data_IF_649185920482
#
_entry.id   IF_649185920482
#
_cell.length_a   1.000
_cell.length_b   1.000
_cell.length_c   1.000
_cell.angle_alpha   90.00
_cell.angle_beta   90.00
_cell.angle_gamma   90.00
#
_symmetry.space_group_name_H-M   'P 1'
#
loop_
_entity.id
_entity.type
_entity.pdbx_description
1 polymer ?
#
# COMPACT_ATOMS: atom_id res chain seq x y z
N UNK A 1 -27.46 10.72 19.11
CA UNK A 1 -28.76 9.29 19.52
C UNK A 1 -29.78 10.17 18.39
N UNK A 2 -29.74 11.31 17.92
CA UNK A 2 -30.79 11.92 16.86
C UNK A 2 -30.27 11.67 15.33
N UNK A 3 -29.24 11.21 15.22
CA UNK A 3 -28.97 11.11 13.32
C UNK A 3 -29.87 9.30 12.72
N UNK A 4 -30.00 8.71 13.46
CA UNK A 4 -31.22 7.76 13.26
C UNK A 4 -32.69 7.80 13.25
N UNK A 5 -33.25 8.43 13.38
CA UNK A 5 -34.91 8.71 13.40
C UNK A 5 -35.76 8.96 12.49
N UNK A 6 -34.35 8.53 11.40
CA UNK A 6 -35.50 9.30 9.93
C UNK A 6 -35.20 8.55 8.52
N UNK A 7 -34.44 7.20 8.80
CA UNK A 7 -34.02 6.64 7.56
C UNK A 7 -34.62 5.46 7.85
N UNK A 8 -35.61 4.99 6.57
CA UNK A 8 -36.47 3.46 6.13
C UNK A 8 -35.13 2.47 6.12
N UNK A 9 -36.15 1.33 5.66
CA UNK A 9 -35.25 0.19 5.80
C UNK A 9 -34.37 0.17 4.16
N UNK A 10 -35.27 1.05 3.17
CA UNK A 10 -34.47 0.62 1.68
C UNK A 10 -33.31 1.86 1.60
N UNK A 11 -33.50 2.78 2.55
CA UNK A 11 -32.58 3.98 2.17
C UNK A 11 -31.35 3.37 3.23
N UNK A 12 -31.82 2.80 4.26
CA UNK A 12 -30.62 2.60 5.36
C UNK A 12 -29.78 1.29 4.56
N UNK A 13 -30.33 0.39 3.64
CA UNK A 13 -29.64 -0.76 2.62
C UNK A 13 -28.79 -0.01 1.97
N UNK A 14 -29.14 0.89 1.44
CA UNK A 14 -28.40 1.80 0.11
C UNK A 14 -27.32 2.27 0.55
N UNK A 15 -27.64 2.67 1.70
CA UNK A 15 -26.37 3.65 2.76
C UNK A 15 -25.54 2.61 2.86
N UNK A 16 -26.25 1.39 3.51
CA UNK A 16 -25.27 0.69 4.04
C UNK A 16 -24.68 -0.18 2.62
N UNK A 17 -24.78 -0.15 1.21
CA UNK A 17 -24.31 -0.95 0.04
C UNK A 17 -23.21 -0.06 -0.31
N UNK A 18 -23.59 1.31 0.02
CA UNK A 18 -22.21 2.33 -0.33
C UNK A 18 -21.46 2.34 0.36
N UNK A 19 -21.63 1.83 1.78
CA UNK A 19 -20.41 2.31 2.95
C UNK A 19 -19.37 0.62 2.57
N UNK A 20 -20.23 -0.32 2.52
CA UNK A 20 -19.62 -1.39 2.23
C UNK A 20 -18.50 -1.46 0.86
N UNK A 21 -19.38 -0.72 -0.24
CA UNK A 21 -18.36 -0.51 -1.49
C UNK A 21 -17.15 0.03 -1.35
N UNK A 22 -17.29 1.52 -0.72
CA UNK A 22 -16.45 2.21 -0.07
C UNK A 22 -15.67 1.54 0.54
N UNK A 23 -15.51 0.64 1.19
CA UNK A 23 -14.60 0.56 2.46
C UNK A 23 -13.90 -0.52 1.24
N UNK A 24 -14.55 -1.13 0.69
CA UNK A 24 -14.14 -2.30 0.12
C UNK A 24 -12.81 -1.71 -1.30
N UNK A 25 -13.02 -0.67 -1.82
CA UNK A 25 -12.72 0.16 -2.21
C UNK A 25 -11.40 0.54 -1.45
N UNK A 26 -11.09 1.27 -0.24
CA UNK A 26 -10.67 1.76 0.30
C UNK A 26 -9.33 0.36 0.58
N UNK A 27 -9.79 -0.27 0.93
CA UNK A 27 -8.94 -2.37 1.41
C UNK A 27 -8.49 -2.50 -0.04
N UNK A 28 -8.58 -2.47 -1.21
CA UNK A 28 -8.17 -2.86 -2.12
C UNK A 28 -6.79 -1.90 -2.24
N UNK A 29 -7.02 -0.97 -2.19
CA UNK A 29 -6.04 0.64 -2.38
C UNK A 29 -5.02 0.36 -1.28
N UNK A 30 -5.63 -0.16 -0.16
CA UNK A 30 -4.35 -0.45 0.92
C UNK A 30 -3.42 -1.73 0.63
N UNK A 31 -4.43 -2.65 0.44
CA UNK A 31 -3.80 -3.98 0.08
C UNK A 31 -2.32 -3.56 -1.33
N UNK A 32 -2.91 -2.86 -2.27
CA UNK A 32 -2.33 -2.55 -3.20
C UNK A 32 -1.31 -2.02 -2.67
N UNK A 33 -1.31 -0.91 -2.46
CA UNK A 33 -0.17 0.05 -1.64
C UNK A 33 1.01 -0.92 -0.49
N UNK A 34 0.56 -1.73 -0.04
CA UNK A 34 1.24 -2.38 0.94
C UNK A 34 2.48 -3.45 0.26
N UNK A 35 1.65 -4.02 -0.49
CA UNK A 35 2.17 -4.98 -1.42
C UNK A 35 3.17 -4.16 -2.45
N UNK A 36 2.73 -3.12 -3.22
CA UNK A 36 3.96 -2.40 -3.90
C UNK A 36 5.31 -1.76 -3.20
N UNK A 37 4.37 -1.20 -1.79
CA UNK A 37 5.81 -0.86 -1.05
C UNK A 37 6.90 -2.43 -0.62
N UNK A 38 6.36 -3.64 -0.08
CA UNK A 38 6.68 -4.60 -0.22
C UNK A 38 7.60 -5.31 -1.01
N UNK A 39 7.01 -5.12 -2.48
CA UNK A 39 7.93 -6.04 -3.50
C UNK A 39 9.25 -4.62 -3.85
N UNK A 40 8.89 -3.47 -3.54
CA UNK A 40 10.03 -2.00 -3.80
C UNK A 40 11.16 -2.26 -2.72
N UNK A 41 10.62 -2.71 -1.36
CA UNK A 41 11.55 -3.13 -0.32
C UNK A 41 12.38 -4.40 -0.46
N UNK A 42 11.89 -5.41 -1.67
CA UNK A 42 12.81 -6.49 -1.77
C UNK A 42 13.33 -6.31 -2.73
N UNK A 43 13.06 -5.66 -3.85
CA UNK A 43 13.97 -4.75 -4.55
C UNK A 43 15.33 -4.36 -3.97
N UNK A 44 14.73 -3.28 -3.34
CA UNK A 44 15.97 -2.38 -2.71
C UNK A 44 16.88 -3.43 -2.13
N UNK A 45 16.62 -4.49 -1.31
CA UNK A 45 17.43 -5.44 -0.34
C UNK A 45 18.15 -5.89 -1.71
N UNK A 46 17.79 -6.67 -2.69
CA UNK A 46 18.50 -7.46 -3.93
C UNK A 46 19.65 -6.50 -5.06
N UNK A 47 19.16 -5.08 -4.31
CA UNK A 47 20.30 -4.47 -5.82
C UNK A 47 21.12 -3.34 -4.65
N UNK A 48 20.73 -3.22 -3.31
CA UNK A 48 21.48 -2.28 -2.54
C UNK A 48 20.43 -1.29 -2.04
N UNK A 49 20.41 -0.16 -1.13
CA UNK A 49 19.95 0.43 -0.30
C UNK A 49 19.81 1.90 -1.26
N UNK A 50 18.97 2.34 -2.04
CA UNK A 50 19.14 3.92 -2.38
C UNK A 50 19.61 4.45 -2.10
N UNK A 51 20.86 5.24 -2.35
CA UNK A 51 21.70 6.25 -1.95
C UNK A 51 20.69 7.56 -2.11
N UNK A 52 20.52 8.64 -1.10
CA UNK A 52 19.75 10.15 -1.48
C UNK A 52 20.84 10.80 -2.25
N UNK A 53 20.39 11.47 -3.04
CA UNK A 53 20.62 12.71 -3.94
C UNK A 53 21.31 12.38 -5.20
N UNK A 54 20.69 11.13 -5.82
CA UNK A 54 21.09 10.48 -6.67
C UNK A 54 20.19 11.80 -8.21
N UNK A 55 21.32 12.32 -8.97
CA UNK A 55 20.45 12.96 -10.54
C UNK A 55 19.59 11.96 -10.95
N UNK A 56 18.06 12.62 -11.36
CA UNK A 56 16.88 12.25 -10.91
C UNK A 56 17.34 11.58 -12.53
N UNK A 57 16.87 10.30 -13.59
CA UNK A 57 17.27 9.78 -14.79
C UNK A 57 15.70 9.22 -14.80
N UNK A 58 15.14 9.62 -16.15
CA UNK A 58 13.85 9.02 -16.42
C UNK A 58 13.59 7.52 -16.39
N UNK A 59 12.67 6.74 -15.94
CA UNK A 59 13.08 5.34 -15.20
C UNK A 59 12.41 4.46 -16.89
N UNK A 60 13.23 3.32 -17.13
CA UNK A 60 12.42 2.57 -18.54
C UNK A 60 11.46 1.39 -18.17
N UNK A 61 12.39 0.75 -16.60
CA UNK A 61 12.11 -0.54 -16.45
C UNK A 61 12.57 -0.44 -15.08
N UNK A 62 11.12 -0.91 -13.67
CA UNK A 62 10.77 -1.04 -12.80
C UNK A 62 11.90 -1.13 -11.63
N UNK A 63 13.40 -1.75 -12.05
CA UNK A 63 14.56 -1.60 -11.12
C UNK A 63 15.09 -0.25 -11.52
N UNK A 64 14.65 0.76 -11.95
CA UNK A 64 15.38 1.94 -11.69
C UNK A 64 14.04 2.89 -11.45
N UNK A 65 13.16 2.93 -10.89
CA UNK A 65 12.23 3.39 -10.35
C UNK A 65 12.87 4.07 -8.90
N UNK A 66 11.96 5.19 -8.67
CA UNK A 66 12.42 5.41 -7.05
C UNK A 66 11.23 5.03 -6.22
N UNK A 67 11.98 4.71 -4.90
CA UNK A 67 11.22 4.69 -4.00
C UNK A 67 10.69 5.40 -2.99
N UNK A 68 9.67 5.13 -2.27
CA UNK A 68 9.25 6.17 -0.96
C UNK A 68 10.28 6.84 -0.16
N UNK A 69 10.16 7.83 0.03
CA UNK A 69 11.43 8.97 0.77
C UNK A 69 12.51 8.75 0.09
N UNK A 70 12.49 8.35 -1.12
CA UNK A 70 14.19 8.27 -1.76
C UNK A 70 14.21 10.05 -2.75
N UNK A 71 15.16 11.01 -1.98
CA UNK A 71 15.79 12.17 -2.49
C UNK A 71 16.04 12.22 -3.74
N UNK A 72 15.87 13.00 -4.70
CA UNK A 72 16.69 13.00 -5.54
C UNK A 72 17.44 14.48 -6.35
N UNK A 73 18.12 15.24 -6.84
CA UNK A 73 18.76 16.01 -7.25
C UNK A 73 17.71 15.91 -9.11
N UNK A 74 16.67 17.36 -9.04
CA UNK A 74 16.33 17.04 -10.54
C UNK A 74 16.09 19.52 -10.71
N UNK A 75 16.68 19.79 -11.72
CA UNK A 75 16.47 20.57 -11.91
C UNK A 75 17.03 21.92 -10.95
N UNK A 76 18.46 21.45 -10.10
CA UNK A 76 18.58 21.99 -8.91
C UNK A 76 18.00 22.43 -7.51
N UNK A 77 16.89 21.44 -7.49
CA UNK A 77 16.41 21.29 -6.46
C UNK A 77 16.60 19.68 -6.03
N UNK A 78 15.85 19.58 -4.59
CA UNK A 78 15.99 17.84 -4.16
C UNK A 78 14.48 17.71 -4.40
N UNK A 79 14.26 16.76 -4.88
CA UNK A 79 12.75 16.32 -4.72
C UNK A 79 12.63 14.57 -3.83
N UNK A 80 11.70 14.84 -2.97
CA UNK A 80 11.26 13.23 -2.46
C UNK A 80 10.13 12.56 -2.77
N UNK A 81 10.46 11.45 -3.36
CA UNK A 81 9.39 10.48 -3.92
C UNK A 81 8.35 9.97 -2.46
N UNK A 82 7.55 10.10 -2.91
CA UNK A 82 6.08 9.88 -2.31
C UNK A 82 5.37 8.50 -2.45
N UNK A 83 5.67 7.81 -3.63
CA UNK A 83 5.12 6.85 -3.82
C UNK A 83 6.36 5.33 -4.39
N UNK A 84 6.22 4.12 -3.63
CA UNK A 84 6.55 2.54 -4.42
C UNK A 84 6.65 3.05 -5.88
N UNK A 85 7.79 2.40 -6.63
CA UNK A 85 8.10 2.67 -8.03
C UNK A 85 7.74 3.60 -8.95
N UNK A 86 7.98 5.06 -8.33
CA UNK A 86 7.75 6.28 -8.85
C UNK A 86 8.68 6.41 -10.48
N UNK A 87 7.65 6.71 -11.43
CA UNK A 87 8.42 6.05 -12.88
C UNK A 87 8.30 7.87 -13.36
N UNK A 88 7.42 9.19 -12.21
CA UNK A 88 7.23 10.41 -12.33
C UNK A 88 8.48 11.12 -12.53
N UNK A 89 8.38 12.04 -13.26
CA UNK A 89 9.06 13.36 -13.72
C UNK A 89 9.04 14.02 -12.28
N UNK A 90 9.95 14.81 -11.40
CA UNK A 90 10.19 15.46 -10.18
C UNK A 90 9.54 16.62 -10.66
N UNK A 91 8.38 17.26 -9.93
CA UNK A 91 7.38 18.10 -9.72
C UNK A 91 6.26 17.91 -10.94
N UNK A 92 6.23 16.99 -11.82
CA UNK A 92 4.86 16.74 -12.30
C UNK A 92 3.85 16.51 -11.57
N UNK A 93 3.62 16.12 -10.30
CA UNK A 93 2.50 15.88 -9.71
C UNK A 93 2.79 15.74 -8.40
N UNK A 94 2.09 16.61 -7.45
CA UNK A 94 2.16 17.02 -5.99
C UNK A 94 1.86 15.54 -5.61
N UNK A 95 1.41 14.71 -5.89
CA UNK A 95 1.20 13.18 -5.17
C UNK A 95 2.12 12.78 -4.98
N UNK A 96 2.92 12.67 -5.97
CA UNK A 96 4.01 11.76 -6.30
C UNK A 96 5.71 12.26 -5.98
N UNK A 97 5.81 13.83 -5.94
CA UNK A 97 6.95 13.98 -5.45
C UNK A 97 6.78 15.52 -4.45
N UNK A 98 7.46 15.72 -3.54
CA UNK A 98 7.19 17.03 -3.04
C UNK A 98 8.77 17.74 -2.85
N UNK A 99 9.19 18.76 -2.54
CA UNK A 99 9.87 19.69 -2.61
C UNK A 99 11.15 18.93 -1.11
N UNK A 100 11.82 18.72 -1.44
CA UNK A 100 12.96 18.24 0.01
C UNK A 100 13.93 19.96 0.51
N UNK A 101 12.98 20.45 1.38
CA UNK A 101 13.99 21.79 1.51
C UNK A 101 15.33 21.42 2.93
N UNK A 102 15.17 20.37 3.06
CA UNK A 102 16.74 19.95 3.92
C UNK A 102 17.61 20.00 2.57
N UNK A 103 19.10 19.87 3.31
CA UNK A 103 20.26 19.85 2.83
C UNK A 103 20.53 18.93 1.86
N UNK A 104 21.55 18.05 1.50
CA UNK A 104 21.19 17.20 0.62
C UNK A 104 22.35 15.80 1.80
N UNK A 105 23.36 16.14 2.48
CA UNK A 105 23.99 15.57 3.53
C UNK A 105 23.19 15.34 4.91
N UNK A 106 22.13 15.70 4.97
CA UNK A 106 20.93 15.90 6.04
C UNK A 106 20.19 15.06 5.74
N UNK A 107 20.13 14.15 4.19
CA UNK A 107 18.95 13.55 3.62
C UNK A 107 18.41 12.11 4.50
N UNK A 108 17.96 11.59 5.16
CA UNK A 108 18.06 10.08 5.76
C UNK A 108 18.15 9.39 4.60
N UNK A 109 18.73 8.15 4.83
CA UNK A 109 18.74 7.15 4.00
C UNK A 109 17.52 6.59 4.26
N UNK A 110 17.44 5.77 3.05
CA UNK A 110 16.19 5.26 2.93
C UNK A 110 16.08 4.31 3.13
N UNK A 111 15.77 3.77 4.17
CA UNK A 111 15.05 2.69 5.69
C UNK A 111 14.08 1.74 4.53
N UNK A 112 14.26 0.39 4.53
CA UNK A 112 13.32 -0.34 4.62
C UNK A 112 12.23 -0.94 5.15
N UNK A 113 10.58 -0.32 5.76
CA UNK A 113 10.36 -0.51 6.68
C UNK A 113 10.00 -1.50 6.81
N UNK A 114 9.56 -2.12 8.24
CA UNK A 114 9.01 -3.76 8.66
C UNK A 114 7.77 -3.91 7.64
N UNK A 115 7.44 -4.83 6.79
CA UNK A 115 7.00 -4.89 5.89
C UNK A 115 5.41 -5.80 6.95
N UNK A 116 3.78 -4.71 7.04
CA UNK A 116 2.72 -4.95 7.62
C UNK A 116 2.23 -5.25 6.71
N UNK A 117 1.36 -6.18 6.45
CA UNK A 117 0.24 -6.86 5.73
C UNK A 117 -1.08 -6.15 6.27
N UNK A 118 -1.93 -5.79 4.82
CA UNK A 118 -3.42 -5.37 5.22
C UNK A 118 -3.71 -6.36 6.25
N UNK A 119 -4.66 -5.16 7.02
CA UNK A 119 -6.03 -6.04 7.64
C UNK A 119 -6.80 -6.47 6.81
N UNK A 120 -7.02 -7.83 7.50
CA UNK A 120 -8.31 -8.59 6.72
C UNK A 120 -9.46 -7.92 6.35
N UNK A 121 -10.37 -7.84 5.19
CA UNK A 121 -11.41 -7.59 5.14
C UNK A 121 -12.48 -8.53 4.85
N UNK A 122 -13.72 -8.87 5.40
CA UNK A 122 -14.89 -9.80 4.61
C UNK A 122 -15.10 -8.75 2.99
N UNK A 123 -15.85 -9.77 2.24
CA UNK A 123 -16.27 -9.56 0.73
C UNK A 123 -15.00 -9.07 -0.04
N UNK A 124 -13.90 -9.26 0.45
CA UNK A 124 -12.81 -8.70 -1.11
C UNK A 124 -12.70 -9.92 -1.23
N UNK A 125 -11.95 -9.42 -2.66
CA UNK A 125 -11.45 -10.76 -3.31
C UNK A 125 -9.41 -10.61 -3.16
N UNK A 126 -9.05 -11.87 -2.98
CA UNK A 126 -7.37 -12.15 -2.86
C UNK A 126 -7.19 -12.94 -3.85
N UNK A 127 -6.10 -12.89 -4.24
CA UNK A 127 -5.49 -13.59 -5.13
C UNK A 127 -4.77 -14.89 -3.79
N UNK A 128 -3.79 -15.72 -4.69
CA UNK A 128 -3.19 -17.05 -4.03
C UNK A 128 -1.81 -16.15 -3.82
N UNK A 129 -1.68 -16.11 -2.29
CA UNK A 129 -0.14 -15.63 -1.70
C UNK A 129 -0.58 -14.26 -1.25
N UNK A 130 -1.46 -13.83 -1.30
CA UNK A 130 -2.24 -12.33 -0.47
C UNK A 130 -1.52 -13.01 0.75
N UNK A 131 -1.25 -11.90 1.51
CA UNK A 131 -0.43 -11.97 2.80
C UNK A 131 -2.04 -10.74 3.57
N UNK A 132 -2.66 -11.30 4.94
CA UNK A 132 -3.62 -10.19 5.51
C UNK A 132 -2.87 -10.54 7.19
N UNK A 133 -3.28 -9.24 7.49
CA UNK A 133 -3.39 -9.31 8.97
C UNK A 133 -4.65 -9.33 9.93
N UNK A 134 -4.47 -10.50 10.67
CA UNK A 134 -5.71 -10.96 11.33
C UNK A 134 -5.73 -10.71 12.69
N UNK A 135 -6.22 -10.19 13.58
CA UNK A 135 -6.55 -10.21 15.50
C UNK A 135 -4.89 -11.02 15.51
N UNK A 136 -3.83 -9.78 14.72
CA UNK A 136 -2.88 -9.97 15.02
C UNK A 136 -1.79 -11.12 14.58
N UNK A 137 -2.25 -11.97 14.08
CA UNK A 137 -1.46 -13.01 13.39
C UNK A 137 -1.64 -12.64 12.00
N UNK A 138 -0.69 -12.92 10.99
CA UNK A 138 -0.37 -13.06 9.95
C UNK A 138 -0.90 -14.54 8.84
N UNK A 139 -1.57 -14.25 8.38
CA UNK A 139 -2.56 -15.27 7.02
C UNK A 139 -1.92 -15.33 5.53
N UNK A 140 -1.84 -16.32 5.29
CA UNK A 140 -2.02 -16.19 3.73
C UNK A 140 -2.74 -16.87 2.90
N UNK A 141 -3.19 -16.15 1.78
CA UNK A 141 -4.47 -17.17 1.05
C UNK A 141 -4.07 -18.18 0.57
N UNK A 142 -4.01 -19.35 0.61
CA UNK A 142 -3.68 -20.32 -0.38
C UNK A 142 -4.65 -20.49 -1.96
N UNK A 143 -5.25 -19.98 -2.15
CA UNK A 143 -6.66 -19.63 -3.18
C UNK A 143 -6.94 -19.00 -3.35
N UNK A 144 -7.11 -18.40 -4.51
CA UNK A 144 -7.75 -17.04 -5.17
C UNK A 144 -9.32 -17.09 -4.80
N UNK A 145 -9.95 -16.34 -3.60
CA UNK A 145 -11.24 -16.12 -3.55
C UNK A 145 -11.68 -15.08 -2.87
N UNK A 146 -12.84 -14.96 -2.92
CA UNK A 146 -13.45 -13.77 -2.16
C UNK A 146 -14.02 -13.93 -0.57
N UNK A 147 -13.32 -13.00 0.01
CA UNK A 147 -13.68 -13.01 1.64
C UNK A 147 -15.17 -13.26 2.01
N UNK A 148 -15.01 -14.30 3.20
CA UNK A 148 -16.94 -13.61 3.53
C UNK A 148 -16.62 -13.43 5.08
N UNK A 149 -17.10 -12.35 5.34
CA UNK A 149 -17.35 -11.64 6.76
C UNK A 149 -17.39 -13.17 8.02
N UNK A 150 -18.27 -14.30 7.62
CA UNK A 150 -18.66 -15.02 8.81
C UNK A 150 -17.51 -16.17 8.97
N UNK A 151 -16.69 -16.13 7.94
CA UNK A 151 -15.61 -17.41 7.65
C UNK A 151 -13.93 -16.62 7.40
N UNK A 152 -13.90 -15.96 8.62
CA UNK A 152 -12.02 -14.85 9.08
C UNK A 152 -11.34 -16.33 8.97
N UNK A 153 -10.23 -15.79 8.54
CA UNK A 153 -8.89 -16.79 8.34
C UNK A 153 -8.12 -17.49 9.61
N UNK A 154 -8.98 -17.63 10.93
CA UNK A 154 -8.75 -18.08 11.44
C UNK A 154 -9.97 -19.42 11.37
N UNK A 155 -10.75 -19.79 10.98
CA UNK A 155 -11.87 -20.26 10.95
C UNK A 155 -11.61 -20.94 9.54
N UNK A 156 -10.98 -20.75 8.39
CA UNK A 156 -11.00 -21.10 7.36
C UNK A 156 -9.75 -21.21 6.88
N UNK A 157 -9.50 -22.74 7.10
CA UNK A 157 -8.16 -23.03 7.15
C UNK A 157 -7.73 -23.74 6.08
N UNK A 158 -9.45 -23.52 4.94
CA UNK A 158 -9.11 -24.69 3.32
C UNK A 158 -8.46 -22.72 2.60
N UNK A 159 -8.92 -21.99 2.50
CA UNK A 159 -8.61 -20.81 2.07
C UNK A 159 -7.43 -20.11 2.76
N UNK A 160 -6.95 -20.07 4.00
CA UNK A 160 -5.76 -19.53 4.89
C UNK A 160 -4.91 -20.80 5.30
N UNK A 161 -3.69 -20.03 5.32
CA UNK A 161 -2.62 -20.54 5.75
C UNK A 161 -2.01 -19.80 6.88
N UNK A 162 -2.06 -19.91 8.19
CA UNK A 162 -1.23 -18.82 9.10
C UNK A 162 -0.05 -18.89 8.74
N UNK A 163 0.79 -17.97 9.23
CA UNK A 163 2.17 -17.72 9.16
C UNK A 163 2.87 -17.45 10.54
N UNK A 164 3.31 -18.26 10.95
CA UNK A 164 4.21 -17.78 12.54
C UNK A 164 5.35 -16.74 12.16
#
# INVERSE_FOLDING_TARGET
>A
REALQGLDQEEFGMIYELACEEEQRRHTLRVFTANATQLQADLMVATGLPKPGVTWVAPTRVEETYAVGQIVTFEGKLYQSKVPFNFARPGSHAALWELYEGALQDAPEVEVGEYVPPEWAGGHPYAVGDTVLYEGSIYKAKVAHTSITGYPPDKDRTMWEHKN
#
